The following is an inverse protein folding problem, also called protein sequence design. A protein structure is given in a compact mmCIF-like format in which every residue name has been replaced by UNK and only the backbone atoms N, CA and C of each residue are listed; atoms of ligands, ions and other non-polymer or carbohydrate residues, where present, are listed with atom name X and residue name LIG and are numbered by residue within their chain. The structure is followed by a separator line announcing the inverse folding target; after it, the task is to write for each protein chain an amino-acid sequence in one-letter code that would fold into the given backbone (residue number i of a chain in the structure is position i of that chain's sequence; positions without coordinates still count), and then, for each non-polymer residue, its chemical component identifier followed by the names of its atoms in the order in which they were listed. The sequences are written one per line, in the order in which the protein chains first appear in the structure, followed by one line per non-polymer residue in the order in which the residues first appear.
data_IF_511548096297
#
_entry.id   IF_511548096297
#
_cell.length_a   1.000
_cell.length_b   1.000
_cell.length_c   1.000
_cell.angle_alpha   90.00
_cell.angle_beta   90.00
_cell.angle_gamma   90.00
#
_symmetry.space_group_name_H-M   'P 1'
#
loop_
_entity.id
_entity.type
_entity.pdbx_description
1 polymer ?
#
# COMPACT_ATOMS: atom_id res chain seq x y z
N UNK A 1 23.55 103.77 45.67
CA UNK A 1 24.17 102.62 46.32
C UNK A 1 25.59 102.58 46.37
N UNK A 2 25.88 102.99 47.33
CA UNK A 2 27.32 102.82 47.72
C UNK A 2 28.25 100.94 47.50
N UNK A 3 28.83 101.06 46.83
CA UNK A 3 29.61 99.76 46.71
C UNK A 3 30.84 99.71 47.41
N UNK A 4 30.31 98.83 49.05
CA UNK A 4 31.28 98.18 49.88
C UNK A 4 32.60 97.53 49.53
N UNK A 5 33.36 97.96 49.06
CA UNK A 5 34.73 97.82 48.77
C UNK A 5 35.47 97.45 49.74
N UNK A 6 35.03 96.24 49.97
CA UNK A 6 36.23 95.57 51.36
C UNK A 6 37.69 94.62 50.52
N UNK A 7 38.52 95.28 50.82
CA UNK A 7 39.83 95.27 50.63
C UNK A 7 40.49 94.10 51.53
N UNK A 8 40.43 92.80 51.19
CA UNK A 8 41.07 91.58 52.02
C UNK A 8 42.77 91.88 52.89
N UNK A 9 42.73 92.21 53.54
CA UNK A 9 44.23 92.59 54.47
C UNK A 9 45.30 90.99 53.61
N UNK A 10 46.46 91.29 52.96
CA UNK A 10 47.08 90.29 51.92
C UNK A 10 47.48 88.80 52.65
N UNK A 11 46.99 88.51 53.83
CA UNK A 11 47.59 87.78 54.93
C UNK A 11 47.12 86.38 55.43
N UNK A 12 45.24 86.39 54.93
CA UNK A 12 44.53 85.14 54.88
C UNK A 12 44.30 84.53 53.57
N UNK A 13 44.51 83.92 53.40
CA UNK A 13 44.20 83.21 51.93
C UNK A 13 42.72 82.57 52.43
N UNK A 14 42.15 82.50 52.99
CA UNK A 14 41.23 81.45 53.83
C UNK A 14 39.55 82.34 53.93
N UNK A 15 38.40 82.26 52.74
CA UNK A 15 37.52 83.41 53.60
C UNK A 15 36.80 82.27 54.62
N UNK A 16 35.93 82.59 55.30
CA UNK A 16 35.02 82.53 56.12
C UNK A 16 34.28 83.27 56.50
N UNK A 17 33.14 82.46 56.45
CA UNK A 17 31.70 83.39 55.95
C UNK A 17 30.54 83.06 57.09
N UNK A 18 30.15 83.65 58.51
CA UNK A 18 29.70 82.97 59.51
C UNK A 18 28.02 83.20 59.34
N UNK A 19 27.21 83.38 58.08
CA UNK A 19 26.03 83.54 57.68
C UNK A 19 25.82 82.81 56.38
N UNK A 20 24.74 83.09 55.63
CA UNK A 20 24.50 82.94 54.37
C UNK A 20 25.08 83.76 53.32
N UNK A 21 25.59 83.28 51.95
CA UNK A 21 26.54 83.47 50.98
C UNK A 21 25.25 83.41 49.76
N UNK A 22 25.05 85.14 49.10
CA UNK A 22 24.27 85.05 47.89
C UNK A 22 25.52 85.42 46.86
N UNK A 23 25.53 84.82 45.76
CA UNK A 23 26.24 85.79 44.60
C UNK A 23 25.12 85.93 43.57
N UNK A 24 25.35 87.40 43.37
CA UNK A 24 24.02 87.83 42.57
C UNK A 24 22.86 87.94 43.26
N UNK A 25 22.58 87.48 44.24
CA UNK A 25 21.57 88.01 44.84
C UNK A 25 21.36 88.59 46.52
N UNK A 26 20.73 89.30 46.96
CA UNK A 26 21.08 89.85 48.27
C UNK A 26 20.20 89.07 49.01
N UNK A 27 19.08 88.64 49.07
CA UNK A 27 18.10 87.36 49.86
C UNK A 27 18.47 85.70 49.60
N UNK A 28 19.98 85.21 49.94
CA UNK A 28 20.25 83.54 49.51
C UNK A 28 18.84 82.93 50.34
N UNK A 29 18.19 82.12 50.16
CA UNK A 29 17.65 81.27 50.28
C UNK A 29 17.68 79.92 50.63
N UNK A 30 19.48 79.36 50.82
CA UNK A 30 20.41 78.44 51.21
C UNK A 30 21.54 79.08 51.26
N UNK A 31 22.36 78.20 52.33
CA UNK A 31 23.89 79.00 53.07
C UNK A 31 24.85 79.11 52.03
N UNK A 32 24.60 78.49 50.47
CA UNK A 32 25.24 79.34 49.60
C UNK A 32 24.16 79.19 48.04
N UNK A 33 23.99 80.85 47.94
CA UNK A 33 23.27 80.91 46.65
C UNK A 33 23.85 81.45 45.40
N UNK A 34 24.14 80.86 44.36
CA UNK A 34 24.52 81.70 43.05
C UNK A 34 23.56 82.22 42.29
N UNK A 35 23.43 83.25 41.68
CA UNK A 35 22.40 83.55 40.34
C UNK A 35 23.21 84.04 39.48
N UNK A 36 23.80 82.72 38.95
CA UNK A 36 24.68 83.10 37.47
C UNK A 36 25.60 81.61 37.21
N UNK A 37 26.66 82.16 36.39
CA UNK A 37 27.36 81.10 36.26
C UNK A 37 28.20 80.67 37.38
N UNK A 38 28.98 79.55 37.64
CA UNK A 38 29.76 79.41 38.71
C UNK A 38 31.13 78.11 37.51
N UNK A 39 32.23 79.45 37.81
CA UNK A 39 33.39 78.58 36.59
C UNK A 39 34.65 78.03 38.44
N UNK A 40 34.36 76.71 38.21
CA UNK A 40 35.56 76.37 39.33
C UNK A 40 36.24 74.75 38.46
N UNK A 41 37.85 75.04 39.24
CA UNK A 41 38.36 74.06 38.75
C UNK A 41 38.22 72.24 38.95
N UNK A 42 37.20 72.39 40.35
CA UNK A 42 36.84 71.11 40.48
C UNK A 42 35.81 71.82 41.52
N UNK A 43 34.32 71.19 41.51
CA UNK A 43 33.58 71.32 42.62
C UNK A 43 33.12 70.03 43.36
N UNK A 44 33.77 69.91 44.40
CA UNK A 44 33.73 68.84 45.35
C UNK A 44 32.45 68.91 46.62
N UNK A 45 31.36 68.05 46.51
CA UNK A 45 30.24 68.24 46.98
C UNK A 45 30.28 66.72 47.88
N UNK A 46 29.86 67.08 49.09
CA UNK A 46 29.87 66.21 50.18
C UNK A 46 28.59 65.02 50.45
N UNK A 47 27.40 65.28 49.85
CA UNK A 47 26.26 65.68 49.41
C UNK A 47 25.89 65.26 47.81
N UNK A 48 24.92 65.10 47.85
CA UNK A 48 24.37 64.57 46.38
C UNK A 48 24.65 66.11 45.74
N UNK A 49 24.12 65.89 44.62
CA UNK A 49 24.27 66.72 43.04
C UNK A 49 22.81 66.90 42.55
N UNK A 50 21.92 68.01 42.92
CA UNK A 50 21.17 68.02 42.04
C UNK A 50 20.94 68.55 40.75
N UNK A 51 20.67 68.30 39.56
CA UNK A 51 20.47 69.44 38.56
C UNK A 51 18.90 69.44 38.02
N UNK A 52 17.81 70.41 37.97
CA UNK A 52 16.84 70.10 37.72
C UNK A 52 16.79 70.44 36.25
N UNK A 53 17.42 70.64 35.04
CA UNK A 53 17.83 70.53 33.72
C UNK A 53 18.66 69.40 33.36
N UNK A 54 19.33 69.90 32.37
CA UNK A 54 20.54 69.30 31.85
C UNK A 54 21.83 69.18 32.38
N UNK A 55 22.59 67.75 32.58
CA UNK A 55 24.06 67.93 32.87
C UNK A 55 24.56 67.75 31.27
N UNK A 56 25.55 68.55 30.93
CA UNK A 56 26.42 68.47 29.58
C UNK A 56 27.49 67.94 30.29
N UNK A 57 28.34 66.81 29.86
CA UNK A 57 29.54 66.46 30.69
C UNK A 57 30.89 66.40 28.89
N UNK A 58 31.57 67.28 29.00
CA UNK A 58 32.67 67.09 28.13
C UNK A 58 33.75 66.09 27.91
N UNK A 59 33.29 65.83 29.06
CA UNK A 59 34.14 64.21 28.97
C UNK A 59 33.27 62.34 29.32
N UNK A 60 33.88 62.03 30.14
CA UNK A 60 33.40 60.91 30.86
C UNK A 60 32.42 61.08 31.65
N UNK A 61 31.56 60.27 31.88
CA UNK A 61 30.52 60.78 32.75
C UNK A 61 30.96 59.15 34.18
N UNK A 62 31.60 59.34 35.06
CA UNK A 62 32.22 58.09 35.96
C UNK A 62 30.91 58.01 37.06
N UNK A 63 31.08 57.17 37.19
CA UNK A 63 30.15 56.43 38.69
C UNK A 63 31.17 55.35 39.06
N UNK A 64 31.67 56.25 40.17
CA UNK A 64 32.62 55.28 40.91
C UNK A 64 34.02 54.96 40.18
N UNK A 65 34.24 53.73 39.87
CA UNK A 65 35.47 53.22 39.00
C UNK A 65 34.60 52.85 37.40
N UNK A 66 33.56 53.11 37.67
CA UNK A 66 33.05 52.84 36.09
C UNK A 66 32.81 54.28 35.43
N UNK A 67 33.43 54.23 34.34
CA UNK A 67 32.90 55.09 33.08
C UNK A 67 32.29 55.32 32.20
N UNK A 68 31.12 55.44 32.04
CA UNK A 68 30.09 56.07 30.78
C UNK A 68 30.65 56.80 29.78
N UNK A 69 31.36 56.72 28.66
CA UNK A 69 31.88 57.44 27.95
C UNK A 69 30.29 57.91 26.13
N UNK A 70 29.34 57.26 26.04
CA UNK A 70 28.64 57.12 25.54
C UNK A 70 27.20 56.77 25.81
N UNK A 71 25.91 57.13 24.98
CA UNK A 71 24.52 56.59 24.56
C UNK A 71 24.51 56.42 23.40
N UNK A 72 24.58 54.68 22.98
CA UNK A 72 24.58 54.67 21.62
C UNK A 72 23.60 54.21 21.05
N UNK A 73 23.49 55.21 19.66
CA UNK A 73 22.03 54.67 18.95
C UNK A 73 22.20 53.81 18.45
N UNK A 74 23.40 52.71 18.17
CA UNK A 74 23.75 51.39 17.54
C UNK A 74 22.62 50.34 17.02
N UNK A 75 21.43 50.29 16.14
CA UNK A 75 20.54 49.59 16.03
C UNK A 75 20.69 47.87 15.93
N UNK A 76 22.32 47.52 15.76
CA UNK A 76 22.88 46.98 14.97
C UNK A 76 23.67 45.79 16.11
N UNK A 77 23.79 46.41 17.28
CA UNK A 77 24.71 46.26 18.11
C UNK A 77 26.33 45.28 17.64
N UNK A 78 26.47 46.08 17.02
CA UNK A 78 27.75 45.64 16.33
C UNK A 78 29.16 45.82 16.85
N UNK A 79 28.95 46.69 18.00
CA UNK A 79 30.26 46.77 19.00
C UNK A 79 30.01 46.49 20.33
N UNK A 80 30.58 45.74 21.29
CA UNK A 80 30.81 45.18 22.39
C UNK A 80 31.51 45.91 23.33
N UNK A 81 31.26 47.21 23.60
CA UNK A 81 31.74 48.40 24.31
C UNK A 81 30.86 48.21 25.93
N UNK A 82 31.86 47.84 26.83
CA UNK A 82 31.52 47.68 28.39
C UNK A 82 31.21 49.40 28.86
N UNK A 83 31.47 50.43 28.00
CA UNK A 83 31.16 51.88 28.49
C UNK A 83 30.32 52.81 28.14
N UNK A 84 29.29 52.05 26.57
CA UNK A 84 28.57 52.59 26.25
C UNK A 84 27.07 52.39 26.67
N UNK A 85 25.80 52.75 26.87
CA UNK A 85 24.80 52.20 26.87
C UNK A 85 23.91 52.61 25.70
N UNK A 86 23.43 51.64 25.60
CA UNK A 86 22.11 51.43 24.20
C UNK A 86 21.09 52.25 24.51
N UNK A 87 20.55 52.79 23.68
CA UNK A 87 19.35 54.25 23.65
C UNK A 87 18.05 52.81 23.41
N UNK A 88 17.50 53.15 23.79
CA UNK A 88 15.81 52.40 24.14
C UNK A 88 15.58 52.27 21.95
N UNK A 89 15.99 52.98 20.97
CA UNK A 89 15.94 52.63 19.44
C UNK A 89 17.02 51.39 19.29
N UNK A 90 18.09 51.86 19.84
CA UNK A 90 19.10 50.49 19.51
C UNK A 90 18.87 49.44 19.79
N UNK A 91 18.11 49.17 20.78
CA UNK A 91 17.45 48.17 21.41
C UNK A 91 16.20 47.54 20.47
N UNK A 92 15.45 48.21 20.23
CA UNK A 92 14.24 47.86 19.35
C UNK A 92 14.77 47.63 18.20
N UNK A 93 15.49 48.27 17.76
CA UNK A 93 15.96 48.10 15.85
C UNK A 93 16.66 46.52 15.74
N UNK A 94 17.27 46.24 17.06
CA UNK A 94 18.08 45.46 16.77
C UNK A 94 16.95 44.26 17.28
N UNK A 95 16.34 44.30 18.62
CA UNK A 95 15.37 42.79 18.36
C UNK A 95 14.24 43.17 17.45
N UNK A 96 13.83 44.04 16.65
CA UNK A 96 12.79 44.07 15.88
C UNK A 96 13.99 43.01 14.35
N UNK A 97 15.14 43.37 14.38
CA UNK A 97 15.75 42.77 13.43
C UNK A 97 16.02 41.18 13.95
N UNK A 98 15.96 41.06 14.54
CA UNK A 98 16.40 39.11 14.89
C UNK A 98 15.42 38.72 15.38
N UNK A 99 14.17 39.75 15.45
CA UNK A 99 12.49 38.90 15.73
C UNK A 99 12.06 39.24 14.07
N UNK A 100 12.09 39.94 13.19
CA UNK A 100 11.71 39.93 12.28
C UNK A 100 11.93 38.47 10.98
N UNK A 101 13.27 37.82 11.34
CA UNK A 101 13.56 36.56 11.20
C UNK A 101 12.30 35.45 11.38
N UNK A 102 11.31 35.65 12.35
CA UNK A 102 10.12 34.63 12.75
C UNK A 102 9.16 35.20 11.65
N UNK A 103 8.90 36.43 11.06
CA UNK A 103 8.34 36.86 10.10
C UNK A 103 8.54 36.27 9.12
N UNK A 104 10.01 35.61 7.97
CA UNK A 104 10.39 34.98 7.39
C UNK A 104 9.71 33.93 6.94
N UNK A 105 8.90 33.32 8.30
CA UNK A 105 8.35 32.06 7.84
C UNK A 105 6.82 31.99 7.15
N UNK A 106 6.71 33.41 7.08
CA UNK A 106 5.25 33.67 6.04
C UNK A 106 6.07 34.79 5.41
N UNK A 107 6.14 33.38 4.29
CA UNK A 107 6.16 34.30 2.45
C UNK A 107 7.73 33.74 2.33
N UNK A 108 8.85 33.49 2.94
CA UNK A 108 9.76 32.91 2.25
C UNK A 108 9.87 31.90 1.02
N UNK A 109 11.04 32.60 0.08
CA UNK A 109 11.24 31.42 -0.82
C UNK A 109 11.35 29.62 -0.81
N UNK A 110 12.15 29.74 0.59
CA UNK A 110 12.83 28.41 0.87
C UNK A 110 13.15 28.48 2.20
N UNK A 111 13.01 28.11 3.32
CA UNK A 111 13.62 27.78 4.70
C UNK A 111 14.06 26.30 5.00
N UNK A 112 15.38 26.89 5.55
CA UNK A 112 16.25 25.33 5.82
C UNK A 112 15.83 25.30 7.59
N UNK A 113 15.34 24.20 7.48
CA UNK A 113 15.77 23.45 9.03
C UNK A 113 16.83 22.85 9.28
N UNK A 114 17.98 23.45 10.15
CA UNK A 114 18.88 22.76 10.17
C UNK A 114 18.57 21.69 11.68
N UNK A 115 17.73 20.89 11.98
CA UNK A 115 17.05 20.24 13.09
C UNK A 115 17.42 18.92 12.40
N UNK A 116 17.78 17.92 13.75
CA UNK A 116 17.43 16.28 13.76
C UNK A 116 15.96 16.05 13.71
N UNK A 117 15.27 16.88 14.48
CA UNK A 117 13.78 16.17 14.27
C UNK A 117 13.46 17.72 13.87
N UNK A 118 12.01 18.04 13.04
CA UNK A 118 11.07 18.63 12.72
C UNK A 118 9.57 18.18 13.23
N UNK A 119 8.83 18.65 14.44
CA UNK A 119 7.84 18.07 14.43
C UNK A 119 6.57 19.24 14.45
N UNK A 120 5.74 18.91 13.64
CA UNK A 120 4.45 19.96 13.37
C UNK A 120 3.20 19.52 14.15
N UNK A 121 3.05 20.73 15.33
CA UNK A 121 2.04 20.22 16.15
C UNK A 121 0.54 20.50 15.65
N UNK A 122 0.72 20.38 14.41
CA UNK A 122 -0.68 20.64 13.87
C UNK A 122 -0.75 19.78 12.17
N UNK A 123 -1.50 20.46 11.11
CA UNK A 123 -1.20 19.61 10.05
C UNK A 123 -0.22 20.30 9.59
N UNK A 124 0.76 19.34 8.40
CA UNK A 124 1.60 19.94 7.14
C UNK A 124 0.62 19.87 6.14
N UNK A 125 0.69 21.00 5.69
CA UNK A 125 -0.21 21.29 3.93
C UNK A 125 0.79 21.79 2.93
N UNK A 126 1.64 20.54 1.97
CA UNK A 126 2.22 21.41 0.96
C UNK A 126 1.97 21.28 0.00
N UNK A 127 1.60 22.45 -0.88
CA UNK A 127 1.20 23.02 -2.06
C UNK A 127 1.75 22.57 -3.30
N UNK A 128 2.85 22.25 -3.07
CA UNK A 128 3.52 21.61 -4.17
C UNK A 128 3.86 19.86 -3.78
N UNK A 129 5.23 19.64 -4.65
CA UNK A 129 5.91 18.33 -4.03
C UNK A 129 6.40 18.27 -2.88
N UNK A 130 6.26 16.74 -2.17
CA UNK A 130 7.12 16.26 -0.85
C UNK A 130 8.02 15.69 -1.76
N UNK A 131 9.54 15.61 -1.06
CA UNK A 131 10.43 14.64 -1.43
C UNK A 131 11.02 14.47 0.17
N UNK A 132 11.02 13.30 0.86
CA UNK A 132 11.63 12.51 1.79
C UNK A 132 12.71 11.80 1.12
N UNK A 133 13.61 12.10 1.60
CA UNK A 133 15.00 11.25 1.59
C UNK A 133 15.48 10.22 2.87
N UNK A 134 15.25 9.15 2.58
CA UNK A 134 14.92 7.88 3.39
C UNK A 134 13.66 7.24 3.13
N UNK A 135 14.04 6.90 4.88
CA UNK A 135 12.06 5.92 4.98
C UNK A 135 10.95 6.55 5.47
N UNK A 136 10.00 6.50 4.66
CA UNK A 136 8.52 7.32 4.82
C UNK A 136 7.70 6.29 5.91
N UNK A 137 7.38 6.30 7.33
CA UNK A 137 6.54 5.84 7.58
C UNK A 137 5.65 6.68 8.22
N UNK A 138 4.35 6.37 7.35
CA UNK A 138 3.01 6.88 7.50
C UNK A 138 2.46 6.39 8.63
N UNK A 139 2.10 7.04 9.72
CA UNK A 139 1.34 6.08 11.07
C UNK A 139 -0.45 6.74 10.34
N UNK A 140 -1.48 5.46 10.33
CA UNK A 140 -3.05 6.48 10.93
C UNK A 140 -3.49 6.67 9.35
N UNK A 141 -2.97 6.16 8.41
CA UNK A 141 -3.40 6.76 6.76
C UNK A 141 -4.48 5.83 6.24
N UNK A 142 -5.64 6.12 7.17
CA UNK A 142 -7.26 6.10 6.33
C UNK A 142 -7.61 6.77 5.10
N UNK A 143 -6.72 7.74 4.94
CA UNK A 143 -7.03 8.51 3.58
C UNK A 143 -6.13 9.46 3.09
N UNK A 144 -5.47 8.44 1.94
CA UNK A 144 -4.50 8.85 1.22
C UNK A 144 -5.68 8.99 -0.37
N UNK A 145 -6.15 10.01 -0.51
CA UNK A 145 -7.03 10.47 -1.41
C UNK A 145 -5.56 10.31 -3.31
N UNK A 146 -6.24 9.95 -3.79
CA UNK A 146 -5.83 9.70 -5.54
C UNK A 146 -4.87 8.62 -5.41
N UNK A 147 -3.92 8.61 -7.00
CA UNK A 147 -3.42 7.20 -7.00
C UNK A 147 -1.86 7.28 -6.18
N UNK A 148 -1.99 6.04 -5.69
CA UNK A 148 -0.12 6.15 -4.87
C UNK A 148 0.38 5.31 -6.09
N UNK A 149 1.54 5.97 -6.74
CA UNK A 149 2.55 5.58 -7.36
C UNK A 149 3.36 4.73 -6.26
N UNK A 150 4.04 3.94 -5.90
CA UNK A 150 5.30 3.08 -5.90
C UNK A 150 6.31 2.71 -6.74
N UNK A 151 7.38 3.75 -6.79
CA UNK A 151 8.40 3.21 -7.85
C UNK A 151 8.49 4.12 -8.25
N UNK A 152 10.08 4.17 -9.09
CA UNK A 152 10.57 4.79 -10.48
C UNK A 152 11.50 4.03 -11.45
N UNK A 153 12.00 4.25 -12.61
CA UNK A 153 11.81 3.28 -13.42
C UNK A 153 13.13 2.08 -13.12
N UNK A 154 12.84 1.88 -12.21
CA UNK A 154 14.16 0.81 -11.61
C UNK A 154 13.13 -0.92 -10.82
N UNK A 155 13.66 -1.58 -10.45
CA UNK A 155 12.90 -2.91 -9.85
C UNK A 155 12.14 -2.54 -8.29
N UNK A 156 11.03 -1.76 -7.99
CA UNK A 156 10.41 -1.11 -7.24
C UNK A 156 9.70 -2.61 -6.65
N UNK A 157 10.02 -3.01 -5.06
CA UNK A 157 9.18 -3.79 -4.31
C UNK A 157 8.21 -3.40 -3.89
N UNK A 158 7.31 -3.11 -3.77
CA UNK A 158 6.23 -3.12 -2.56
C UNK A 158 5.58 -4.19 -1.56
N UNK A 159 6.40 -4.31 -0.92
CA UNK A 159 6.26 -5.63 0.58
C UNK A 159 5.19 -5.22 0.89
N UNK A 160 3.39 -5.92 1.23
CA UNK A 160 2.50 -6.06 2.65
C UNK A 160 2.73 -6.96 3.23
N UNK A 161 2.77 -6.81 4.14
CA UNK A 161 2.90 -8.32 5.15
C UNK A 161 1.71 -8.31 5.78
N UNK A 162 0.70 -7.73 5.50
CA UNK A 162 -0.99 -7.26 6.38
C UNK A 162 -1.69 -7.95 4.94
N UNK A 163 -3.07 -7.91 5.06
CA UNK A 163 -3.88 -7.86 3.96
C UNK A 163 -4.44 -6.84 3.37
N UNK A 164 -4.46 -6.97 2.05
CA UNK A 164 -4.49 -6.16 1.33
C UNK A 164 -6.26 -6.16 1.31
N UNK A 165 -7.59 -5.40 1.65
CA UNK A 165 -8.76 -5.19 1.29
C UNK A 165 -9.06 -3.54 1.32
N UNK A 166 -9.92 -3.98 -0.29
CA UNK A 166 -10.84 -2.18 -0.36
C UNK A 166 -11.43 -1.86 0.47
N UNK A 167 -11.56 -0.60 1.17
CA UNK A 167 -12.21 0.33 2.11
C UNK A 167 -13.25 0.84 0.80
N UNK A 168 -13.96 1.12 -0.33
CA UNK A 168 -14.48 0.88 -1.11
C UNK A 168 -15.86 0.56 -1.06
N UNK A 169 -17.07 1.14 -1.00
CA UNK A 169 -18.40 0.91 -0.63
C UNK A 169 -18.75 -0.62 -1.81
N UNK A 170 -18.26 -1.10 -2.54
CA UNK A 170 -18.50 -2.39 -3.61
C UNK A 170 -17.79 -3.11 -2.62
N UNK A 171 -17.00 -3.32 -2.00
CA UNK A 171 -15.93 -4.36 -1.17
C UNK A 171 -15.11 -4.84 -2.43
N UNK A 172 -15.05 -4.34 -3.38
CA UNK A 172 -13.53 -5.16 -4.58
C UNK A 172 -12.66 -4.26 -4.36
N UNK A 173 -11.81 -5.23 -4.32
CA UNK A 173 -10.23 -4.55 -4.70
C UNK A 173 -10.39 -4.73 -6.37
N UNK A 174 -10.31 -3.31 -6.67
CA UNK A 174 -10.60 -3.50 -8.26
C UNK A 174 -8.89 -3.04 -9.15
N UNK A 175 -8.67 -3.82 -10.08
CA UNK A 175 -7.25 -3.54 -10.81
C UNK A 175 -7.90 -3.66 -11.84
N UNK A 176 -8.26 -2.30 -12.36
CA UNK A 176 -9.11 -1.96 -13.48
C UNK A 176 -8.17 -2.17 -15.06
N UNK A 177 -7.02 -2.52 -15.19
CA UNK A 177 -6.40 -2.73 -16.24
C UNK A 177 -6.14 -3.99 -16.06
N UNK A 178 -5.13 -4.95 -16.52
CA UNK A 178 -4.40 -6.21 -16.25
C UNK A 178 -3.80 -6.28 -15.34
N UNK A 179 -3.58 -7.18 -14.51
CA UNK A 179 -2.97 -7.65 -13.92
C UNK A 179 -1.56 -8.35 -14.38
N UNK A 180 -0.20 -7.39 -14.50
CA UNK A 180 0.23 -8.24 -15.21
C UNK A 180 1.25 -8.61 -14.15
N UNK A 181 1.53 -9.88 -14.14
CA UNK A 181 3.12 -10.71 -13.64
C UNK A 181 4.26 -10.95 -14.46
N UNK A 182 5.50 -10.78 -14.30
CA UNK A 182 6.30 -11.05 -14.80
C UNK A 182 6.85 -12.68 -14.57
N UNK A 183 6.28 -13.36 -13.60
CA UNK A 183 6.34 -14.66 -13.20
C UNK A 183 4.87 -14.89 -12.57
N UNK A 184 5.09 -16.03 -11.61
CA UNK A 184 3.03 -17.08 -11.96
C UNK A 184 2.82 -15.76 -10.17
N UNK A 185 1.68 -16.16 -10.90
CA UNK A 185 0.91 -15.65 -9.48
C UNK A 185 0.36 -16.71 -8.77
N UNK A 186 1.40 -16.73 -7.53
CA UNK A 186 0.93 -17.98 -6.26
C UNK A 186 -0.66 -17.31 -5.91
N UNK A 187 -1.45 -18.00 -6.10
CA UNK A 187 -2.16 -18.12 -4.34
C UNK A 187 -2.72 -19.08 -3.58
N UNK A 188 -1.46 -19.15 -2.60
CA UNK A 188 -2.05 -20.38 -1.50
C UNK A 188 -3.00 -20.72 -0.99
N UNK A 189 -4.45 -19.53 -0.98
CA UNK A 189 -5.64 -20.04 -0.85
C UNK A 189 -6.67 -20.24 -2.37
N UNK A 190 -7.67 -20.31 -2.12
CA UNK A 190 -8.73 -20.53 -3.27
C UNK A 190 -8.90 -19.22 -4.34
N UNK A 191 -8.77 -18.98 -5.77
CA UNK A 191 -9.24 -17.97 -6.28
C UNK A 191 -10.53 -18.59 -6.81
N UNK A 192 -11.36 -17.55 -6.17
CA UNK A 192 -12.77 -17.49 -6.06
C UNK A 192 -13.28 -16.31 -7.32
N UNK A 193 -14.00 -16.73 -8.36
CA UNK A 193 -14.52 -16.08 -9.57
C UNK A 193 -16.28 -16.29 -8.98
N UNK A 194 -16.78 -15.01 -8.48
CA UNK A 194 -18.02 -14.70 -8.48
C UNK A 194 -19.75 -14.96 -9.88
N UNK A 195 -18.68 -13.73 -10.26
CA UNK A 195 -19.73 -13.86 -11.49
C UNK A 195 -19.16 -14.54 -12.83
N UNK A 196 -20.06 -13.86 -13.72
CA UNK A 196 -19.98 -14.63 -15.50
C UNK A 196 -18.70 -14.01 -15.88
N UNK A 197 -17.67 -14.16 -15.95
CA UNK A 197 -16.32 -13.82 -17.20
C UNK A 197 -16.85 -13.78 -18.24
N UNK A 198 -17.40 -12.55 -18.40
CA UNK A 198 -17.82 -11.75 -19.81
C UNK A 198 -17.01 -11.97 -20.63
N UNK A 199 -16.46 -12.77 -20.99
CA UNK A 199 -15.20 -13.12 -22.29
C UNK A 199 -14.48 -13.04 -21.45
N UNK A 200 -13.14 -14.51 -22.08
CA UNK A 200 -12.05 -14.80 -21.51
C UNK A 200 -11.46 -15.48 -20.18
N UNK A 201 -12.63 -16.86 -20.40
CA UNK A 201 -11.61 -18.14 -19.28
C UNK A 201 -10.88 -17.73 -18.58
N UNK A 202 -11.10 -18.36 -16.89
CA UNK A 202 -9.68 -19.35 -16.53
C UNK A 202 -9.83 -20.37 -17.30
N UNK A 203 -8.23 -20.16 -17.86
CA UNK A 203 -7.87 -20.80 -18.75
C UNK A 203 -6.74 -21.64 -18.06
N UNK A 204 -7.06 -23.06 -18.04
CA UNK A 204 -5.42 -23.69 -17.54
C UNK A 204 -5.15 -24.05 -18.98
N UNK A 205 -3.61 -23.67 -19.13
CA UNK A 205 -3.49 -24.17 -20.38
C UNK A 205 -2.03 -25.70 -20.13
N UNK A 206 -1.34 -25.41 -18.85
CA UNK A 206 -0.48 -26.34 -18.24
C UNK A 206 -1.32 -27.43 -17.55
N UNK A 207 -0.34 -28.78 -17.10
CA UNK A 207 -0.97 -29.64 -16.42
C UNK A 207 -1.56 -29.25 -15.02
N UNK A 208 -2.81 -30.06 -14.70
CA UNK A 208 -3.91 -29.41 -13.01
C UNK A 208 -3.09 -31.42 -12.81
N UNK A 209 -2.02 -30.78 -11.72
CA UNK A 209 -1.79 -31.96 -11.13
C UNK A 209 -2.68 -32.46 -9.99
N UNK A 210 -3.65 -32.15 -9.74
CA UNK A 210 -5.07 -32.28 -8.75
C UNK A 210 -6.08 -32.63 -9.45
N UNK A 211 -7.17 -32.85 -8.80
CA UNK A 211 -8.52 -33.11 -9.04
C UNK A 211 -9.34 -32.04 -9.40
N UNK A 212 -10.20 -31.86 -11.19
CA UNK A 212 -10.86 -30.68 -11.18
C UNK A 212 -12.33 -31.22 -10.45
N UNK A 213 -12.98 -30.59 -9.28
CA UNK A 213 -14.22 -31.02 -8.56
C UNK A 213 -15.13 -30.43 -9.70
N UNK A 214 -16.43 -30.85 -10.13
CA UNK A 214 -17.65 -30.00 -10.71
C UNK A 214 -18.78 -30.33 -9.87
N UNK A 215 -18.82 -29.48 -9.50
CA UNK A 215 -19.99 -29.86 -8.61
C UNK A 215 -21.77 -29.98 -9.44
N UNK A 216 -21.91 -28.97 -10.70
CA UNK A 216 -22.59 -28.78 -11.47
C UNK A 216 -22.38 -30.24 -12.96
N UNK A 217 -22.58 -29.06 -14.33
CA UNK A 217 -22.68 -29.62 -14.89
C UNK A 217 -21.18 -28.99 -15.63
N UNK A 218 -20.30 -29.74 -16.43
CA UNK A 218 -19.46 -29.68 -17.42
C UNK A 218 -19.72 -29.37 -18.55
N UNK A 219 -19.46 -27.97 -18.90
CA UNK A 219 -19.88 -28.20 -20.42
C UNK A 219 -18.27 -27.35 -21.26
N UNK A 220 -18.26 -28.31 -22.32
CA UNK A 220 -17.38 -27.86 -22.93
C UNK A 220 -17.22 -27.48 -24.29
N UNK A 221 -17.10 -26.13 -24.83
CA UNK A 221 -16.82 -26.09 -26.32
C UNK A 221 -16.37 -26.75 -27.00
N UNK A 222 -15.33 -27.89 -26.86
CA UNK A 222 -14.50 -28.98 -28.00
C UNK A 222 -14.69 -30.02 -27.22
N UNK A 223 -13.77 -30.96 -27.96
CA UNK A 223 -13.68 -32.07 -27.62
C UNK A 223 -12.78 -32.95 -26.76
N UNK A 224 -13.44 -33.60 -25.55
CA UNK A 224 -12.90 -33.96 -24.62
C UNK A 224 -12.28 -35.28 -24.80
N UNK A 225 -10.70 -35.30 -24.48
CA UNK A 225 -9.82 -36.18 -24.34
C UNK A 225 -9.50 -37.29 -22.83
N UNK A 226 -10.51 -38.14 -22.75
CA UNK A 226 -9.19 -39.40 -21.60
C UNK A 226 -8.72 -40.07 -22.07
N UNK A 227 -7.13 -39.99 -21.38
CA UNK A 227 -6.40 -40.89 -21.69
C UNK A 227 -5.90 -40.48 -23.39
N UNK A 228 -5.83 -39.04 -24.16
CA UNK A 228 -5.34 -38.69 -25.27
C UNK A 228 -5.46 -37.56 -25.42
N UNK A 229 -4.53 -36.63 -25.68
CA UNK A 229 -4.37 -35.34 -26.22
C UNK A 229 -5.07 -34.68 -26.71
N UNK A 230 -5.36 -35.60 -28.16
CA UNK A 230 -5.58 -35.46 -29.84
C UNK A 230 -6.80 -36.71 -29.91
N UNK A 231 -8.09 -36.20 -29.01
CA UNK A 231 -9.43 -36.95 -29.10
C UNK A 231 -10.11 -36.97 -30.42
N UNK A 232 -10.04 -38.01 -31.80
CA UNK A 232 -10.64 -38.50 -32.79
C UNK A 232 -12.15 -37.78 -32.81
N UNK A 233 -13.00 -38.33 -31.71
CA UNK A 233 -14.37 -37.77 -31.79
C UNK A 233 -14.85 -36.85 -30.86
N UNK A 234 -16.28 -36.44 -30.60
CA UNK A 234 -16.55 -35.41 -29.50
C UNK A 234 -16.16 -35.56 -28.18
N UNK A 235 -15.93 -37.07 -27.71
CA UNK A 235 -15.76 -37.89 -26.46
C UNK A 235 -14.49 -39.25 -27.17
N UNK A 236 -13.27 -38.70 -26.91
CA UNK A 236 -12.56 -39.92 -27.04
C UNK A 236 -11.50 -40.60 -25.91
N UNK A 237 -12.03 -41.69 -25.73
CA UNK A 237 -11.35 -42.67 -24.45
C UNK A 237 -10.35 -43.51 -25.23
N UNK A 238 -9.19 -43.09 -23.92
CA UNK A 238 -8.42 -44.34 -24.82
C UNK A 238 -7.44 -44.52 -24.20
N UNK A 239 -7.57 -46.38 -24.01
CA UNK A 239 -7.38 -47.06 -22.89
C UNK A 239 -5.53 -46.91 -23.14
N UNK A 240 -4.95 -47.40 -21.88
CA UNK A 240 -3.30 -47.44 -21.41
C UNK A 240 -3.10 -49.02 -21.16
N UNK A 241 -4.26 -50.09 -21.00
CA UNK A 241 -3.88 -51.08 -20.25
C UNK A 241 -4.26 -52.57 -21.01
N UNK A 242 -3.56 -53.59 -20.89
CA UNK A 242 -3.83 -54.51 -21.65
C UNK A 242 -4.65 -55.20 -22.16
N UNK A 243 -5.99 -55.38 -21.65
CA UNK A 243 -7.52 -55.32 -21.78
C UNK A 243 -8.18 -54.03 -22.13
N UNK A 244 -7.36 -52.81 -22.61
CA UNK A 244 -8.06 -51.75 -23.00
C UNK A 244 -9.48 -51.77 -22.47
N UNK A 245 -9.42 -51.31 -21.00
CA UNK A 245 -11.00 -50.80 -20.01
C UNK A 245 -11.19 -49.50 -20.51
N UNK A 246 -12.42 -48.62 -21.08
CA UNK A 246 -12.98 -47.77 -21.51
C UNK A 246 -13.71 -46.90 -20.88
N UNK A 247 -14.60 -47.92 -19.72
CA UNK A 247 -15.14 -47.18 -19.07
C UNK A 247 -15.68 -48.26 -17.97
N UNK A 248 -15.69 -47.83 -16.46
CA UNK A 248 -16.32 -48.32 -15.11
C UNK A 248 -17.51 -47.92 -14.70
N UNK A 249 -17.81 -48.74 -14.13
CA UNK A 249 -19.43 -48.19 -13.50
C UNK A 249 -19.06 -49.25 -11.65
N UNK A 250 -19.37 -48.23 -11.10
CA UNK A 250 -18.50 -48.55 -9.64
C UNK A 250 -19.91 -48.53 -8.82
N UNK A 251 -19.57 -49.18 -7.86
CA UNK A 251 -20.47 -49.36 -6.43
C UNK A 251 -20.11 -48.06 -5.38
N UNK A 252 -21.02 -47.93 -4.87
CA UNK A 252 -20.90 -46.83 -3.54
C UNK A 252 -19.18 -46.96 -2.70
N UNK A 253 -18.60 -48.28 -2.45
CA UNK A 253 -17.58 -48.63 -2.31
C UNK A 253 -16.36 -48.07 -3.15
N UNK A 254 -16.30 -47.78 -4.67
CA UNK A 254 -15.50 -47.25 -5.20
C UNK A 254 -14.95 -48.55 -6.06
N UNK A 255 -15.95 -49.77 -6.02
CA UNK A 255 -15.57 -51.17 -6.96
C UNK A 255 -16.09 -51.10 -7.89
N UNK A 256 -15.53 -51.82 -9.20
CA UNK A 256 -16.21 -51.65 -10.44
C UNK A 256 -16.71 -52.90 -10.27
N UNK A 257 -18.34 -52.63 -11.00
CA UNK A 257 -19.01 -54.20 -11.30
C UNK A 257 -19.20 -54.29 -12.36
N UNK A 258 -19.32 -53.58 -13.30
CA UNK A 258 -19.85 -53.71 -14.89
C UNK A 258 -18.23 -52.26 -15.36
N UNK A 259 -17.88 -53.36 -16.64
CA UNK A 259 -17.16 -52.02 -17.09
C UNK A 259 -17.37 -52.66 -18.90
N UNK A 260 -16.34 -51.75 -19.50
CA UNK A 260 -16.70 -52.19 -21.31
C UNK A 260 -15.38 -51.51 -21.39
N UNK A 261 -14.42 -52.72 -21.80
CA UNK A 261 -13.32 -53.19 -22.83
C UNK A 261 -13.33 -53.49 -24.32
N UNK A 262 -12.34 -52.98 -24.74
CA UNK A 262 -12.37 -53.57 -26.42
C UNK A 262 -11.35 -54.59 -27.16
N UNK A 263 -10.51 -55.08 -26.20
CA UNK A 263 -9.82 -56.22 -26.17
C UNK A 263 -9.38 -56.98 -24.91
N UNK A 264 -9.88 -57.86 -24.71
CA UNK A 264 -10.36 -58.69 -23.44
C UNK A 264 -8.62 -59.55 -23.50
N UNK A 265 -8.45 -59.44 -22.28
CA UNK A 265 -7.03 -59.62 -22.09
C UNK A 265 -5.22 -59.67 -22.57
N UNK A 266 -6.15 -58.21 -23.81
CA UNK A 266 -4.91 -58.18 -24.88
C UNK A 266 -5.00 -58.71 -25.90
N UNK A 267 -5.78 -59.95 -26.15
CA UNK A 267 -5.84 -60.54 -27.00
C UNK A 267 -6.62 -61.30 -27.84
N UNK A 268 -8.12 -60.84 -27.52
CA UNK A 268 -9.47 -61.16 -27.69
C UNK A 268 -10.02 -59.72 -28.37
N UNK A 269 -10.12 -59.12 -29.35
CA UNK A 269 -10.28 -57.92 -30.10
C UNK A 269 -11.56 -57.73 -29.75
N UNK A 270 -12.46 -56.94 -29.53
CA UNK A 270 -14.01 -56.76 -29.76
C UNK A 270 -14.70 -55.89 -28.47
N UNK A 271 -15.88 -55.59 -28.34
CA UNK A 271 -16.39 -55.10 -28.16
C UNK A 271 -17.13 -55.31 -26.83
N UNK A 272 -16.66 -55.70 -25.77
CA UNK A 272 -17.17 -56.36 -24.32
C UNK A 272 -17.50 -55.64 -23.14
N UNK A 273 -18.44 -56.03 -22.59
CA UNK A 273 -19.50 -55.89 -21.49
C UNK A 273 -18.85 -56.53 -20.66
N UNK A 274 -18.79 -56.62 -19.53
CA UNK A 274 -18.12 -57.23 -18.79
C UNK A 274 -18.74 -57.08 -16.94
N UNK A 275 -19.04 -57.89 -16.10
CA UNK A 275 -19.91 -57.95 -15.19
C UNK A 275 -18.15 -58.77 -14.15
N UNK A 276 -17.45 -57.73 -13.04
CA UNK A 276 -16.81 -57.90 -12.91
C UNK A 276 -16.33 -59.12 -11.90
N UNK A 277 -15.45 -59.95 -11.71
CA UNK A 277 -15.73 -60.80 -10.41
C UNK A 277 -16.66 -61.86 -10.94
N UNK A 278 -17.27 -61.83 -11.97
CA UNK A 278 -18.67 -63.01 -12.28
C UNK A 278 -18.70 -63.60 -13.51
N UNK A 279 -18.57 -62.67 -15.05
CA UNK A 279 -17.55 -63.30 -16.06
C UNK A 279 -18.00 -62.11 -17.51
N UNK A 280 -16.77 -62.15 -18.06
CA UNK A 280 -17.06 -61.67 -19.31
C UNK A 280 -17.92 -62.26 -20.72
N UNK A 281 -17.84 -61.50 -21.60
CA UNK A 281 -18.55 -61.88 -22.52
C UNK A 281 -19.98 -62.11 -22.11
N UNK A 282 -20.72 -60.89 -21.57
CA UNK A 282 -22.12 -61.08 -20.83
C UNK A 282 -22.76 -60.48 -22.29
N UNK A 283 -21.85 -59.10 -22.95
CA UNK A 283 -22.41 -58.86 -24.53
C UNK A 283 -20.68 -58.71 -25.12
N UNK A 284 -20.80 -59.59 -26.15
CA UNK A 284 -19.30 -59.34 -27.12
C UNK A 284 -19.65 -59.31 -27.94
N UNK A 285 -18.98 -58.38 -29.10
CA UNK A 285 -18.82 -58.16 -30.48
C UNK A 285 -17.60 -58.46 -30.62
N UNK A 286 -17.58 -59.33 -31.01
CA UNK A 286 -15.31 -59.81 -31.62
C UNK A 286 -15.35 -58.81 -32.96
N UNK A 287 -14.17 -58.05 -32.95
CA UNK A 287 -13.59 -57.55 -34.11
C UNK A 287 -14.04 -58.36 -35.56
N UNK A 288 -14.74 -57.75 -36.21
CA UNK A 288 -15.29 -58.98 -37.63
C UNK A 288 -16.53 -58.91 -37.36
N UNK A 289 -17.18 -58.73 -36.50
CA UNK A 289 -18.74 -58.67 -36.64
C UNK A 289 -19.50 -59.85 -35.62
N UNK A 290 -19.32 -60.63 -35.11
CA UNK A 290 -19.84 -61.92 -34.55
C UNK A 290 -20.02 -61.39 -33.13
N UNK A 291 -21.29 -61.46 -33.14
CA UNK A 291 -22.10 -61.50 -31.25
C UNK A 291 -22.05 -62.58 -30.50
N UNK A 292 -21.48 -62.64 -29.50
CA UNK A 292 -21.66 -62.90 -28.42
C UNK A 292 -22.47 -63.18 -27.22
N UNK A 293 -23.34 -63.58 -26.44
CA UNK A 293 -24.04 -63.75 -25.36
C UNK A 293 -23.69 -64.77 -24.23
N UNK A 294 -22.87 -64.18 -23.44
CA UNK A 294 -22.48 -65.72 -22.35
C UNK A 294 -20.84 -66.08 -23.30
N UNK A 295 -20.38 -65.63 -24.39
CA UNK A 295 -19.23 -66.18 -24.60
C UNK A 295 -18.15 -65.01 -25.21
N UNK A 296 -17.18 -64.82 -25.22
CA UNK A 296 -16.11 -64.16 -25.93
C UNK A 296 -15.01 -64.76 -27.25
N UNK A 297 -15.81 -65.87 -27.54
CA UNK A 297 -15.12 -66.57 -28.63
C UNK A 297 -16.62 -67.23 -29.41
N UNK A 298 -17.45 -66.02 -30.21
CA UNK A 298 -18.74 -66.55 -31.02
C UNK A 298 -18.10 -67.40 -32.38
N UNK A 299 -18.35 -68.48 -33.07
CA UNK A 299 -18.63 -69.38 -33.76
C UNK A 299 -19.25 -69.08 -34.80
N UNK A 300 -20.33 -68.10 -34.77
CA UNK A 300 -21.57 -68.07 -35.09
C UNK A 300 -21.90 -66.42 -35.74
N UNK A 301 -21.97 -65.75 -36.40
CA UNK A 301 -22.93 -64.54 -36.93
C UNK A 301 -23.26 -64.46 -35.30
N UNK A 302 -24.50 -64.47 -34.55
CA UNK A 302 -24.87 -64.88 -33.17
C UNK A 302 -24.44 -66.00 -32.19
N UNK A 303 -23.43 -66.20 -31.51
CA UNK A 303 -23.48 -66.94 -29.90
C UNK A 303 -23.84 -66.91 -29.27
N UNK A 304 -25.18 -67.76 -28.42
CA UNK A 304 -25.30 -67.60 -27.09
C UNK A 304 -25.01 -69.33 -26.31
N UNK A 305 -24.52 -68.62 -25.40
CA UNK A 305 -24.09 -69.91 -24.20
C UNK A 305 -25.22 -69.19 -23.30
N UNK A 306 -25.96 -70.31 -23.48
CA UNK A 306 -26.98 -70.31 -22.44
C UNK A 306 -28.53 -70.41 -22.99
N UNK A 307 -29.53 -70.51 -21.56
CA UNK A 307 -31.17 -70.41 -22.19
C UNK A 307 -31.27 -69.49 -22.79
N UNK A 308 -32.09 -69.62 -24.24
CA UNK A 308 -33.18 -68.72 -24.95
C UNK A 308 -34.39 -68.50 -24.53
N UNK A 309 -34.86 -68.11 -23.48
CA UNK A 309 -36.44 -67.88 -23.21
C UNK A 309 -36.86 -66.94 -24.35
N UNK A 310 -37.37 -67.13 -25.41
CA UNK A 310 -38.61 -66.84 -26.18
C UNK A 310 -39.50 -66.72 -25.67
N UNK A 311 -40.16 -65.33 -25.39
CA UNK A 311 -41.84 -65.34 -25.32
C UNK A 311 -42.29 -64.34 -26.42
N UNK A 312 -42.70 -64.83 -27.22
CA UNK A 312 -43.23 -64.37 -28.46
C UNK A 312 -44.62 -65.00 -28.45
N UNK A 313 -45.35 -64.38 -28.24
CA UNK A 313 -47.17 -65.04 -28.16
C UNK A 313 -47.44 -63.96 -29.72
N UNK A 314 -47.09 -64.57 -30.76
CA UNK A 314 -48.14 -64.31 -32.21
C UNK A 314 -49.86 -64.69 -32.02
N UNK A 315 -50.64 -64.62 -32.39
CA UNK A 315 -52.30 -64.63 -32.69
C UNK A 315 -52.01 -66.55 -33.26
N UNK A 316 -51.05 -67.40 -33.36
CA UNK A 316 -51.06 -67.81 -34.40
C UNK A 316 -49.87 -69.20 -33.33
N UNK A 317 -49.56 -68.80 -32.40
CA UNK A 317 -49.07 -69.70 -31.42
C UNK A 317 -47.40 -70.56 -31.90
N UNK A 318 -46.83 -69.53 -32.65
CA UNK A 318 -45.51 -70.47 -32.74
C UNK A 318 -44.40 -69.08 -32.16
N UNK A 319 -43.98 -69.63 -31.44
CA UNK A 319 -42.79 -69.04 -30.78
C UNK A 319 -41.01 -68.59 -31.29
N UNK A 320 -40.60 -67.50 -30.53
CA UNK A 320 -38.98 -67.46 -31.70
C UNK A 320 -39.18 -67.48 -33.01
N UNK A 321 -38.93 -66.71 -34.18
CA UNK A 321 -38.83 -67.41 -35.30
C UNK A 321 -37.46 -66.92 -36.07
N UNK A 322 -36.08 -67.94 -35.67
CA UNK A 322 -35.01 -68.22 -36.27
C UNK A 322 -35.26 -68.34 -37.66
N UNK A 323 -35.04 -67.26 -38.48
CA UNK A 323 -35.06 -67.53 -39.86
C UNK A 323 -33.50 -67.75 -40.58
N UNK A 324 -32.87 -68.80 -40.97
CA UNK A 324 -31.97 -69.10 -41.62
C UNK A 324 -31.39 -68.46 -42.85
N UNK A 325 -31.23 -67.75 -43.35
CA UNK A 325 -31.17 -67.22 -44.72
C UNK A 325 -31.50 -66.31 -45.44
N UNK A 326 -31.56 -65.29 -46.43
CA UNK A 326 -31.96 -64.56 -47.45
C UNK A 326 -33.20 -65.73 -47.94
N UNK A 327 -34.55 -65.03 -47.40
CA UNK A 327 -35.42 -65.97 -48.74
C UNK A 327 -34.95 -64.64 -49.90
N UNK A 328 -35.40 -65.38 -51.17
CA UNK A 328 -35.60 -64.50 -52.33
C UNK A 328 -36.73 -63.55 -52.14
N UNK A 329 -37.05 -62.31 -52.61
CA UNK A 329 -38.16 -61.39 -52.31
C UNK A 329 -39.15 -61.46 -52.73
N UNK A 330 -40.40 -62.34 -52.03
CA UNK A 330 -41.49 -62.66 -52.90
C UNK A 330 -41.68 -64.01 -52.30
N UNK A 331 -41.06 -64.88 -51.75
CA UNK A 331 -41.80 -65.99 -51.02
C UNK A 331 -42.22 -65.85 -49.46
N UNK A 332 -43.64 -66.43 -49.50
CA UNK A 332 -44.28 -66.73 -48.43
C UNK A 332 -44.29 -68.00 -47.67
N UNK A 333 -43.38 -68.86 -48.42
CA UNK A 333 -43.37 -70.29 -48.16
C UNK A 333 -42.14 -70.52 -47.43
N UNK A 334 -41.79 -71.40 -46.57
CA UNK A 334 -41.06 -71.28 -45.58
C UNK A 334 -40.38 -73.21 -46.06
N UNK A 335 -39.09 -73.08 -46.60
CA UNK A 335 -38.07 -74.19 -46.35
C UNK A 335 -37.71 -74.50 -45.36
N UNK A 336 -37.42 -75.36 -44.70
CA UNK A 336 -35.97 -76.52 -43.89
C UNK A 336 -35.27 -76.47 -44.70
N UNK A 337 -33.86 -76.52 -44.27
CA UNK A 337 -32.55 -76.33 -44.62
C UNK A 337 -32.28 -78.03 -44.74
N UNK A 338 -32.00 -78.73 -46.08
CA UNK A 338 -31.70 -80.17 -46.26
C UNK A 338 -29.95 -80.27 -45.80
#
# INVERSE_FOLDING_TARGET
MDELKYTWPEAEPNLTVKGKVGIGTKTPSQELEVIGDISATNLNLNGSLTIDKNLAVGGNFQLGTLSINAFSSDGNLADNSNLAVPTEQAVKTYVDNQISTRAALNGATNQNFATNNLTVGGNLRVSGNLEVQGDVIARDTEHIEGNVSLGDQDSDEVKITGVIRSGHSSGALRIDDALHTTGSLTVDGSISVRDAIATAQLSVTDLVSGSIKIENNLTLGGKVGIGTPNPRNTLGIRATRQSEELISFEDPSGRTKWHINQNLGGTNPGLNFVETGVADGRFFIKAGGNVGIGTTNPEAELHVIGKLLGAAQDTSGTALRICCGKTPEGSTNWQPYR
#
